data_IF_635102837749
#
_entry.id   IF_635102837749
#
_cell.length_a   1.000
_cell.length_b   1.000
_cell.length_c   1.000
_cell.angle_alpha   90.00
_cell.angle_beta   90.00
_cell.angle_gamma   90.00
#
_symmetry.space_group_name_H-M   'P 1'
#
loop_
_entity.id
_entity.type
_entity.pdbx_description
1 polymer ?
#
# COMPACT_ATOMS: atom_id res chain seq x y z
N UNK A 1 48.64 -32.09 -9.06
CA UNK A 1 49.32 -31.48 -9.39
C UNK A 1 48.95 -30.28 -8.48
N UNK A 2 49.81 -29.91 -7.14
CA UNK A 2 49.55 -28.81 -6.52
C UNK A 2 49.75 -27.03 -6.87
N UNK A 3 48.88 -26.66 -5.94
CA UNK A 3 49.23 -24.86 -5.97
C UNK A 3 48.58 -24.79 -5.18
N UNK A 4 49.33 -24.42 -3.55
CA UNK A 4 48.56 -23.48 -2.96
C UNK A 4 49.08 -21.90 -2.99
N UNK A 5 48.46 -21.15 -2.40
CA UNK A 5 48.65 -19.40 -2.51
C UNK A 5 47.89 -19.02 -1.59
N UNK A 6 48.05 -18.75 -0.53
CA UNK A 6 48.65 -17.20 0.21
C UNK A 6 47.35 -16.53 1.02
N UNK A 7 47.39 -16.84 2.31
CA UNK A 7 46.66 -15.98 2.74
C UNK A 7 47.76 -14.58 3.36
N UNK A 8 46.97 -13.69 2.84
CA UNK A 8 47.85 -12.40 3.57
C UNK A 8 47.36 -11.83 4.94
N UNK A 9 47.67 -11.97 5.85
CA UNK A 9 47.27 -11.10 7.07
C UNK A 9 46.96 -9.86 6.97
N UNK A 10 46.44 -8.65 7.92
CA UNK A 10 46.17 -7.56 7.46
C UNK A 10 45.93 -7.55 9.08
N UNK A 11 47.27 -6.57 10.03
CA UNK A 11 47.12 -6.33 10.85
C UNK A 11 46.36 -4.79 11.52
N UNK A 12 45.96 -4.94 12.58
CA UNK A 12 45.31 -3.83 13.25
C UNK A 12 45.94 -2.55 13.29
N UNK A 13 46.18 -1.54 12.79
CA UNK A 13 46.48 -0.14 13.14
C UNK A 13 46.04 0.42 14.41
N UNK A 14 46.62 0.53 14.82
CA UNK A 14 46.36 1.33 16.66
C UNK A 14 45.44 2.57 16.33
N UNK A 15 44.79 2.36 17.54
CA UNK A 15 43.76 4.50 18.06
C UNK A 15 45.31 4.79 18.33
N UNK A 16 44.94 6.27 18.48
CA UNK A 16 45.83 7.13 19.74
C UNK A 16 45.75 7.24 20.48
N UNK A 17 45.89 7.22 22.18
CA UNK A 17 45.37 8.26 22.89
C UNK A 17 45.25 9.55 23.00
N UNK A 18 44.45 10.56 23.27
CA UNK A 18 44.52 11.68 23.78
C UNK A 18 43.94 11.85 24.93
N UNK A 19 44.49 12.08 26.34
CA UNK A 19 44.09 12.23 27.08
C UNK A 19 43.83 13.63 27.54
N UNK A 20 42.73 14.59 28.10
CA UNK A 20 43.59 16.06 28.40
C UNK A 20 42.02 15.96 29.41
N UNK A 21 42.25 15.61 30.86
CA UNK A 21 41.55 15.86 31.84
C UNK A 21 41.33 17.78 31.85
N UNK A 22 40.20 18.18 32.32
CA UNK A 22 39.70 19.28 33.19
C UNK A 22 38.22 19.30 33.08
N UNK A 23 37.66 19.31 34.14
CA UNK A 23 37.28 19.96 35.21
C UNK A 23 35.92 20.04 35.90
N UNK A 24 35.26 19.54 36.92
CA UNK A 24 34.19 20.16 37.84
C UNK A 24 33.95 20.84 37.46
N UNK A 25 32.41 21.07 37.80
CA UNK A 25 31.59 22.08 38.57
C UNK A 25 30.06 21.13 38.41
N UNK A 26 30.02 21.06 39.40
CA UNK A 26 28.12 20.19 39.57
C UNK A 26 27.03 21.83 39.36
N UNK A 27 26.32 22.16 38.82
CA UNK A 27 24.74 22.25 38.89
C UNK A 27 23.56 21.44 39.06
N UNK A 28 23.05 20.74 40.21
CA UNK A 28 22.29 20.42 40.22
C UNK A 28 20.88 21.12 39.60
N UNK A 29 20.19 20.84 38.81
CA UNK A 29 19.15 21.65 38.88
C UNK A 29 17.98 20.70 38.25
N UNK A 30 17.30 19.65 39.23
CA UNK A 30 15.85 18.89 39.02
C UNK A 30 15.15 19.58 38.24
N UNK A 31 15.02 19.77 36.71
CA UNK A 31 13.53 20.15 36.52
C UNK A 31 13.13 18.66 35.52
N UNK A 32 12.16 18.09 37.04
CA UNK A 32 11.09 16.84 36.54
C UNK A 32 9.71 17.63 35.41
N UNK A 33 10.35 17.06 33.87
CA UNK A 33 9.27 17.30 32.59
C UNK A 33 8.81 16.42 32.63
N UNK A 34 7.83 16.03 33.14
CA UNK A 34 6.89 14.80 32.79
C UNK A 34 6.39 14.75 31.29
N UNK A 35 7.11 13.57 30.64
CA UNK A 35 7.64 13.64 29.27
C UNK A 35 6.26 12.83 29.44
N UNK A 36 5.14 13.02 28.75
CA UNK A 36 3.71 12.41 28.11
C UNK A 36 4.51 11.75 26.80
N UNK A 37 4.68 10.86 26.88
CA UNK A 37 4.68 10.11 25.35
C UNK A 37 3.53 10.41 24.80
N UNK A 38 2.74 11.45 24.13
CA UNK A 38 1.89 11.42 23.21
C UNK A 38 2.22 10.24 21.72
N UNK A 39 1.54 8.74 22.20
CA UNK A 39 1.18 8.17 21.48
C UNK A 39 0.80 8.85 20.27
N UNK A 40 1.37 9.05 19.13
CA UNK A 40 0.86 9.73 17.92
C UNK A 40 -0.37 8.41 17.64
N UNK A 41 -1.46 8.24 16.98
CA UNK A 41 -2.36 7.45 16.39
C UNK A 41 -1.29 6.96 15.18
N UNK A 42 -1.07 5.43 15.11
CA UNK A 42 -0.46 5.13 13.96
C UNK A 42 -1.26 5.54 12.47
N UNK A 43 -0.64 6.78 11.98
CA UNK A 43 -0.63 7.14 10.45
C UNK A 43 -1.74 6.07 9.96
N UNK A 44 -2.54 5.44 9.86
CA UNK A 44 -3.28 4.92 8.90
C UNK A 44 -2.61 5.81 7.45
N UNK A 45 -2.07 4.06 6.74
CA UNK A 45 -1.63 4.39 5.68
C UNK A 45 -2.57 4.87 4.41
N UNK A 46 -2.03 5.86 4.03
CA UNK A 46 -3.12 6.91 3.32
C UNK A 46 -3.33 5.50 1.92
N UNK A 47 -4.18 5.63 1.55
CA UNK A 47 -5.11 4.39 0.68
C UNK A 47 -4.35 5.30 -0.65
N UNK A 48 -3.47 4.27 -1.50
CA UNK A 48 -2.63 4.51 -2.60
C UNK A 48 -2.94 5.59 -2.86
N UNK A 49 -2.48 7.08 -2.70
CA UNK A 49 -3.16 7.84 -3.78
C UNK A 49 -2.60 8.39 -4.95
N UNK A 50 -1.46 7.36 -5.08
CA UNK A 50 -1.16 7.38 -6.99
C UNK A 50 -2.26 6.79 -7.68
N UNK A 51 -2.80 5.53 -6.92
CA UNK A 51 -3.96 4.77 -7.92
C UNK A 51 -5.14 5.90 -7.91
N UNK A 52 -5.50 6.13 -6.55
CA UNK A 52 -6.73 7.16 -6.38
C UNK A 52 -6.60 8.13 -7.48
N UNK A 53 -5.77 9.18 -7.66
CA UNK A 53 -5.75 9.88 -8.52
C UNK A 53 -5.64 10.04 -10.09
N UNK A 54 -5.04 8.47 -10.43
CA UNK A 54 -5.06 8.09 -11.51
C UNK A 54 -6.63 7.93 -12.24
N UNK A 55 -7.67 7.17 -11.06
CA UNK A 55 -8.91 6.81 -11.36
C UNK A 55 -9.68 8.05 -11.67
N UNK A 56 -9.13 8.96 -10.70
CA UNK A 56 -10.26 10.61 -10.78
C UNK A 56 -9.64 10.80 -11.99
N UNK A 57 -8.53 10.66 -12.36
CA UNK A 57 -8.32 11.50 -13.67
C UNK A 57 -8.59 10.91 -14.96
N UNK A 58 -8.53 9.70 -14.91
CA UNK A 58 -9.64 8.81 -16.12
C UNK A 58 -11.05 9.07 -15.93
N UNK A 59 -11.90 9.43 -15.18
CA UNK A 59 -13.08 9.72 -14.78
C UNK A 59 -13.22 11.33 -15.17
N UNK A 60 -12.13 11.84 -14.98
CA UNK A 60 -12.32 13.40 -15.48
C UNK A 60 -12.13 13.51 -16.61
N UNK A 61 -11.55 12.78 -17.59
CA UNK A 61 -11.50 12.68 -19.08
C UNK A 61 -13.20 12.68 -19.66
N UNK A 62 -13.62 12.58 -18.99
CA UNK A 62 -15.08 11.83 -19.63
C UNK A 62 -16.20 13.09 -19.37
N UNK A 63 -17.40 13.05 -19.84
CA UNK A 63 -18.66 13.91 -19.64
C UNK A 63 -19.76 13.67 -17.99
N UNK A 64 -19.44 12.79 -17.25
CA UNK A 64 -19.82 12.46 -15.80
C UNK A 64 -19.17 13.25 -15.07
N UNK A 65 -20.08 13.83 -14.06
CA UNK A 65 -19.19 13.71 -12.58
C UNK A 65 -18.49 13.35 -11.74
N UNK A 66 -17.50 13.64 -11.03
CA UNK A 66 -16.57 13.49 -10.50
C UNK A 66 -17.15 12.00 -9.23
N UNK A 67 -15.98 11.04 -9.15
CA UNK A 67 -16.70 10.08 -8.24
C UNK A 67 -15.98 10.67 -6.87
N UNK A 68 -16.87 10.36 -6.03
CA UNK A 68 -16.78 10.06 -4.60
C UNK A 68 -15.81 9.16 -4.18
N UNK A 69 -14.68 9.68 -3.39
CA UNK A 69 -13.88 8.34 -2.60
C UNK A 69 -14.30 7.75 -1.31
N UNK A 70 -14.64 6.93 -1.03
CA UNK A 70 -15.90 6.05 0.15
C UNK A 70 -14.77 5.28 0.66
N UNK A 71 -14.11 5.50 1.90
CA UNK A 71 -13.55 4.90 2.93
C UNK A 71 -14.41 3.38 3.48
N UNK A 72 -15.60 3.22 2.66
CA UNK A 72 -16.83 2.24 2.80
C UNK A 72 -16.09 1.27 1.81
N UNK A 73 -16.23 1.52 0.63
CA UNK A 73 -15.92 0.78 -0.72
C UNK A 73 -14.06 1.14 -1.11
N UNK A 74 -13.19 1.67 -0.28
CA UNK A 74 -12.41 1.02 -0.10
C UNK A 74 -12.06 0.18 0.67
N UNK A 75 -12.41 -0.49 1.74
CA UNK A 75 -12.19 -1.66 2.38
C UNK A 75 -12.80 -3.08 1.36
N UNK A 76 -13.54 -2.28 0.90
CA UNK A 76 -14.34 -3.47 -0.34
C UNK A 76 -13.08 -3.89 -1.44
N UNK A 77 -12.19 -2.70 -1.45
CA UNK A 77 -11.46 -3.06 -2.68
C UNK A 77 -10.35 -4.00 -2.10
N UNK A 78 -9.90 -3.42 -0.71
CA UNK A 78 -8.82 -4.07 0.01
C UNK A 78 -9.39 -5.31 0.32
N UNK A 79 -10.48 -5.68 0.72
CA UNK A 79 -10.62 -7.31 0.36
C UNK A 79 -10.80 -7.92 -0.73
N UNK A 80 -10.69 -7.46 -1.82
CA UNK A 80 -10.65 -7.94 -2.91
C UNK A 80 -9.04 -7.90 -3.67
N UNK A 81 -8.24 -7.05 -2.83
CA UNK A 81 -7.00 -7.30 -3.49
C UNK A 81 -6.40 -8.18 -2.28
N UNK A 82 -6.46 -8.23 -0.93
CA UNK A 82 -6.04 -9.47 -0.20
C UNK A 82 -6.54 -10.93 -0.56
N UNK A 83 -7.58 -11.05 -1.52
CA UNK A 83 -7.95 -12.26 -2.23
C UNK A 83 -6.71 -12.61 -3.57
N UNK A 84 -6.62 -11.81 -3.91
CA UNK A 84 -5.81 -11.97 -5.10
C UNK A 84 -3.99 -12.00 -4.67
N UNK A 85 -3.85 -11.62 -3.54
CA UNK A 85 -3.13 -11.98 -2.51
C UNK A 85 -2.39 -12.87 -2.19
N UNK A 86 -3.24 -13.72 -1.39
CA UNK A 86 -2.83 -15.08 -0.72
C UNK A 86 -3.55 -15.72 -1.57
N UNK A 87 -3.77 -15.48 -2.72
CA UNK A 87 -3.83 -16.68 -4.24
C UNK A 87 -2.68 -16.91 -4.69
N UNK A 88 -1.70 -15.67 -4.76
CA UNK A 88 -0.73 -15.96 -5.17
C UNK A 88 0.99 -16.29 -4.24
N UNK A 89 0.49 -15.65 -3.17
CA UNK A 89 1.74 -16.12 -2.01
C UNK A 89 1.09 -17.64 -1.37
N UNK A 90 0.26 -18.65 -1.86
CA UNK A 90 -0.37 -19.40 -1.42
C UNK A 90 -0.69 -20.04 -0.44
N UNK A 91 -0.68 -18.67 0.41
CA UNK A 91 -1.25 -19.04 1.72
C UNK A 91 -2.59 -19.59 2.38
N UNK A 92 -3.40 -19.56 1.53
CA UNK A 92 -4.86 -19.70 1.27
C UNK A 92 -5.38 -21.45 0.47
N UNK A 93 -5.97 -21.99 1.03
CA UNK A 93 -6.77 -22.86 0.52
C UNK A 93 -7.85 -22.88 -0.22
N UNK A 94 -8.31 -23.18 -1.21
CA UNK A 94 -9.37 -22.41 -2.10
C UNK A 94 -9.99 -21.21 -1.90
N UNK A 95 -8.72 -19.64 -2.01
CA UNK A 95 -9.18 -18.93 -2.90
C UNK A 95 -9.82 -18.79 -3.85
N UNK A 96 -11.51 -17.64 -3.66
CA UNK A 96 -12.20 -17.98 -4.58
C UNK A 96 -11.39 -16.64 -5.84
N UNK A 97 -12.11 -17.26 -7.40
CA UNK A 97 -11.06 -16.64 -7.83
C UNK A 97 -11.96 -15.25 -8.14
N UNK A 98 -11.17 -14.13 -8.37
CA UNK A 98 -11.59 -12.95 -8.54
C UNK A 98 -13.17 -12.15 -8.95
N UNK A 99 -13.43 -12.10 -8.23
CA UNK A 99 -14.64 -11.59 -8.38
C UNK A 99 -15.13 -10.01 -8.80
N UNK A 100 -15.13 -10.22 -10.23
CA UNK A 100 -15.28 -8.83 -10.97
C UNK A 100 -16.45 -7.69 -10.35
N UNK A 101 -17.62 -8.48 -9.73
CA UNK A 101 -18.75 -7.96 -8.84
C UNK A 101 -18.58 -8.34 -7.56
N UNK A 102 -17.87 -7.56 -6.73
CA UNK A 102 -17.97 -7.85 -5.29
C UNK A 102 -19.03 -7.19 -4.62
N UNK A 103 -20.48 -7.25 -5.38
CA UNK A 103 -21.75 -6.43 -4.51
C UNK A 103 -21.87 -7.27 -2.88
N UNK A 104 -21.88 -8.87 -2.93
CA UNK A 104 -21.75 -9.07 -1.70
C UNK A 104 -20.55 -8.88 -0.68
N UNK A 105 -19.91 -8.04 -1.16
CA UNK A 105 -18.55 -7.80 -0.19
C UNK A 105 -19.25 -6.65 0.82
N UNK A 106 -19.51 -5.38 -0.09
CA UNK A 106 -20.27 -4.36 -0.49
C UNK A 106 -21.38 -3.92 0.11
N UNK A 107 -22.04 -4.90 -0.17
CA UNK A 107 -23.28 -5.22 0.87
C UNK A 107 -23.41 -5.50 2.54
N UNK A 108 -22.22 -6.27 2.62
CA UNK A 108 -21.98 -6.79 3.85
C UNK A 108 -20.98 -5.42 4.56
N UNK A 109 -20.40 -4.57 4.10
CA UNK A 109 -20.05 -3.72 4.69
C UNK A 109 -20.90 -2.28 4.97
N UNK A 110 -22.02 -3.13 5.24
CA UNK A 110 -23.20 -1.75 5.08
C UNK A 110 -23.37 -0.58 3.94
N UNK A 111 -23.03 -0.86 2.35
CA UNK A 111 -23.05 0.35 1.45
C UNK A 111 -23.88 -0.60 1.20
N UNK A 112 -25.39 0.78 0.55
CA UNK A 112 -25.92 0.04 -0.34
C UNK A 112 -25.84 0.65 -1.92
N UNK A 113 -25.77 -0.54 -2.23
CA UNK A 113 -24.92 -0.41 -4.05
C UNK A 113 -26.15 -1.35 -5.04
N UNK A 114 -26.48 -0.75 -5.85
CA UNK A 114 -27.42 -1.43 -7.40
C UNK A 114 -26.71 -1.72 -8.26
N UNK A 115 -25.26 -1.66 -8.21
CA UNK A 115 -24.25 -1.85 -9.41
C UNK A 115 -22.59 -1.18 -8.81
N UNK A 116 -21.98 -3.01 -8.59
CA UNK A 116 -20.69 -2.76 -7.96
C UNK A 116 -19.64 -3.16 -9.30
N UNK A 117 -18.60 -2.99 -9.65
CA UNK A 117 -17.86 -3.66 -10.45
C UNK A 117 -16.44 -3.20 -9.70
N UNK A 118 -14.92 -4.54 -9.63
CA UNK A 118 -13.82 -4.56 -9.40
C UNK A 118 -12.75 -4.41 -10.61
N UNK A 119 -12.17 -3.68 -10.49
CA UNK A 119 -11.07 -3.92 -12.16
C UNK A 119 -9.23 -3.62 -11.16
N UNK A 120 -8.70 -4.78 -11.62
CA UNK A 120 -7.56 -5.25 -11.04
C UNK A 120 -6.24 -4.89 -12.20
N UNK A 121 -4.96 -4.49 -11.78
CA UNK A 121 -3.85 -4.28 -12.74
C UNK A 121 -2.58 -5.29 -11.03
N UNK A 122 -1.76 -6.11 -12.08
CA UNK A 122 -0.84 -6.76 -11.42
C UNK A 122 0.30 -6.48 -12.38
N UNK A 123 1.90 -6.20 -12.14
CA UNK A 123 3.13 -5.61 -12.25
C UNK A 123 4.02 -5.89 -11.31
N UNK A 124 4.91 -5.63 -12.01
CA UNK A 124 6.61 -5.85 -10.93
C UNK A 124 6.46 -4.09 -10.32
N UNK A 125 5.87 -2.98 -10.92
CA UNK A 125 5.87 -1.80 -10.20
C UNK A 125 4.54 -1.13 -10.38
N UNK A 126 4.42 -0.19 -9.29
CA UNK A 126 3.00 0.44 -9.61
C UNK A 126 2.38 1.23 -10.56
N UNK A 127 3.47 1.28 -11.33
CA UNK A 127 2.98 2.25 -12.02
C UNK A 127 2.28 1.64 -13.69
N UNK A 128 2.74 0.26 -13.80
CA UNK A 128 2.47 -0.17 -14.78
C UNK A 128 1.30 -1.18 -13.99
N UNK A 129 0.94 -1.34 -12.83
CA UNK A 129 0.05 -1.91 -12.02
C UNK A 129 -1.35 -1.05 -12.10
N UNK A 130 -1.30 0.10 -12.66
CA UNK A 130 -2.17 0.71 -12.29
C UNK A 130 -2.50 1.34 -13.91
N UNK A 131 -1.80 1.29 -14.76
CA UNK A 131 -1.83 1.17 -16.09
C UNK A 131 -2.88 -0.28 -16.49
N UNK A 132 -2.59 -1.68 -15.72
CA UNK A 132 -3.02 -2.19 -16.08
C UNK A 132 -4.73 -1.83 -15.49
N UNK A 133 -5.07 -1.87 -14.29
CA UNK A 133 -6.09 -1.63 -13.70
C UNK A 133 -6.72 -0.78 -14.59
N UNK A 134 -6.40 0.70 -15.13
CA UNK A 134 -7.10 1.58 -16.24
C UNK A 134 -7.61 1.11 -17.05
N UNK A 135 -6.73 0.04 -17.89
CA UNK A 135 -7.21 -0.72 -19.24
C UNK A 135 -8.34 -1.46 -18.97
N UNK A 136 -8.25 -2.50 -17.63
CA UNK A 136 -9.62 -2.53 -17.67
C UNK A 136 -10.61 -2.44 -16.96
N UNK A 137 -10.25 -1.16 -16.47
CA UNK A 137 -11.55 -0.55 -16.14
C UNK A 137 -11.53 0.71 -17.02
N UNK A 138 -11.47 0.68 -18.55
CA UNK A 138 -11.59 1.99 -19.25
C UNK A 138 -13.05 2.19 -19.71
N UNK A 139 -14.18 1.03 -19.81
CA UNK A 139 -15.22 1.37 -19.83
C UNK A 139 -15.77 1.70 -19.04
N UNK A 140 -15.86 1.25 -17.75
CA UNK A 140 -16.29 1.50 -16.58
C UNK A 140 -15.84 2.88 -15.67
N UNK A 141 -14.85 3.37 -15.56
CA UNK A 141 -14.63 4.57 -15.02
C UNK A 141 -15.24 5.66 -15.51
N UNK A 142 -15.33 6.01 -16.85
CA UNK A 142 -15.91 7.13 -17.16
C UNK A 142 -17.35 6.87 -17.51
N UNK A 143 -18.39 5.85 -17.02
CA UNK A 143 -19.41 5.22 -16.25
C UNK A 143 -20.37 5.91 -15.67
N UNK A 144 -21.35 7.23 -15.78
CA UNK A 144 -22.02 7.92 -15.33
C UNK A 144 -23.05 7.05 -14.21
N UNK A 145 -22.84 6.11 -14.84
CA UNK A 145 -24.13 5.08 -13.49
C UNK A 145 -23.16 4.48 -12.35
N UNK A 146 -22.04 5.06 -12.34
CA UNK A 146 -20.78 5.03 -10.74
C UNK A 146 -20.57 6.02 -10.80
N UNK A 147 -21.10 6.09 -8.77
CA UNK A 147 -21.03 7.59 -8.39
C UNK A 147 -19.53 7.69 -7.08
N UNK A 148 -19.48 6.38 -6.50
CA UNK A 148 -18.24 5.95 -5.46
C UNK A 148 -17.18 5.26 -6.03
N UNK A 149 -15.97 4.89 -5.32
CA UNK A 149 -14.87 4.48 -5.44
C UNK A 149 -14.59 4.12 -4.39
N UNK A 150 -13.45 3.28 -4.42
CA UNK A 150 -12.32 2.82 -3.50
C UNK A 150 -11.00 1.68 -4.33
N UNK A 151 -10.17 2.33 -3.49
CA UNK A 151 -9.01 1.76 -4.29
C UNK A 151 -8.16 1.08 -3.15
N UNK A 152 -6.85 -0.23 -3.65
CA UNK A 152 -5.92 -0.63 -2.82
C UNK A 152 -5.35 -0.92 -3.57
N UNK A 153 -3.76 -1.01 -2.96
CA UNK A 153 -2.56 -0.95 -3.61
C UNK A 153 -1.57 -2.02 -2.55
N UNK A 154 -1.71 -2.85 -2.68
CA UNK A 154 -0.17 -4.13 -2.07
C UNK A 154 0.66 -4.46 -2.76
N UNK A 155 1.63 -4.85 -2.10
CA UNK A 155 2.79 -5.56 -2.73
C UNK A 155 3.23 -7.20 -2.32
N UNK A 156 3.00 -7.91 -2.85
CA UNK A 156 3.34 -9.49 -2.65
C UNK A 156 4.53 -9.77 -3.10
N UNK A 157 5.54 -9.72 -1.97
CA UNK A 157 7.00 -10.20 -2.04
C UNK A 157 7.25 -11.64 -2.96
N UNK A 158 6.53 -12.44 -2.75
CA UNK A 158 6.89 -13.66 -3.27
C UNK A 158 7.49 -13.78 -4.45
N UNK A 159 5.82 -13.36 -5.48
CA UNK A 159 5.95 -12.96 -6.80
C UNK A 159 6.70 -11.80 -7.40
N UNK A 160 7.10 -10.83 -7.11
CA UNK A 160 7.29 -9.59 -6.89
C UNK A 160 6.43 -8.90 -7.57
N UNK A 161 5.05 -8.88 -7.01
CA UNK A 161 4.16 -8.31 -8.38
C UNK A 161 3.57 -6.83 -7.02
N UNK A 162 3.14 -5.78 -7.45
CA UNK A 162 2.29 -4.85 -6.73
C UNK A 162 1.08 -5.06 -7.56
N UNK A 163 0.16 -5.44 -6.78
CA UNK A 163 -1.52 -5.29 -7.08
C UNK A 163 -2.28 -4.51 -7.02
N UNK A 164 -3.04 -4.07 -7.91
CA UNK A 164 -3.73 -2.65 -7.40
C UNK A 164 -4.98 -2.94 -8.16
N UNK A 165 -5.85 -2.43 -7.51
CA UNK A 165 -7.26 -2.35 -7.58
C UNK A 165 -7.91 -1.23 -6.95
N UNK A 166 -9.26 -1.25 -8.22
CA UNK A 166 -10.36 -0.43 -7.76
C UNK A 166 -11.52 -0.91 -7.67
N UNK A 167 -12.58 -0.32 -6.70
CA UNK A 167 -13.93 -1.18 -6.51
C UNK A 167 -14.77 0.02 -6.91
N UNK A 168 -15.99 -0.02 -8.11
CA UNK A 168 -16.59 1.39 -8.20
C UNK A 168 -17.83 0.84 -7.73
N UNK A 169 -18.94 1.89 -7.66
CA UNK A 169 -20.14 1.84 -7.12
C UNK A 169 -21.10 2.68 -7.53
N UNK A 170 -22.41 2.54 -8.03
CA UNK A 170 -23.42 2.71 -8.27
C UNK A 170 -24.56 2.74 -7.33
N UNK A 171 -25.79 3.45 -6.99
CA UNK A 171 -26.66 3.70 -6.32
C UNK A 171 -27.78 4.07 -7.21
#
# INVERSE_FOLDING_TARGET
MSTAGSRADVAPRGVPHWMSKVGSAIVALASAIGGGTLLAPPAAADPAPAVQQAVVDARGAGSCGPLNYNPTVEHAADIVNRSTYTYLDHSAVNVPADDQHPTAIVKDLGFNANKVSSFQGAAHNEADAVKGLLLEGRNAIPDCSYTDFGVSLLYEPQSDFTLAVVVLVGT
#
